data_IF_085926418723
#
_entry.id   IF_085926418723
#
_cell.length_a   1.000
_cell.length_b   1.000
_cell.length_c   1.000
_cell.angle_alpha   90.00
_cell.angle_beta   90.00
_cell.angle_gamma   90.00
#
_symmetry.space_group_name_H-M   'P 1'
#
loop_
_entity.id
_entity.type
_entity.pdbx_description
1 polymer ?
2 polymer ?
3 water ?
#
# COMPACT_ATOMS: atom_id res chain seq x y z
N UNK A 4 19.19 -7.47 -20.28
CA UNK A 4 18.17 -8.51 -20.39
C UNK A 4 17.09 -8.33 -19.33
N UNK A 5 15.84 -8.62 -19.70
CA UNK A 5 14.72 -8.47 -18.79
C UNK A 5 14.76 -9.53 -17.70
N UNK A 6 15.04 -10.76 -18.08
CA UNK A 6 15.00 -11.88 -17.13
C UNK A 6 16.20 -11.84 -16.17
N UNK A 7 17.21 -11.04 -16.51
CA UNK A 7 18.35 -10.86 -15.62
C UNK A 7 18.01 -9.87 -14.50
N UNK A 8 17.33 -8.79 -14.88
CA UNK A 8 16.90 -7.77 -13.91
C UNK A 8 15.88 -8.34 -12.95
N UNK A 9 15.03 -9.24 -13.44
CA UNK A 9 14.04 -9.91 -12.60
C UNK A 9 14.74 -10.85 -11.62
N UNK A 10 15.75 -11.57 -12.10
CA UNK A 10 16.48 -12.51 -11.27
C UNK A 10 17.29 -11.78 -10.19
N UNK A 11 17.87 -10.64 -10.55
CA UNK A 11 18.62 -9.84 -9.59
C UNK A 11 17.69 -9.28 -8.50
N UNK A 12 16.45 -9.03 -8.87
CA UNK A 12 15.45 -8.57 -7.91
C UNK A 12 15.11 -9.66 -6.91
N UNK A 13 15.19 -10.91 -7.35
CA UNK A 13 14.96 -12.06 -6.48
C UNK A 13 16.09 -12.19 -5.47
N UNK A 14 17.33 -12.09 -5.96
CA UNK A 14 18.50 -12.15 -5.09
C UNK A 14 18.49 -11.01 -4.09
N UNK A 15 18.09 -9.83 -4.55
CA UNK A 15 18.01 -8.64 -3.70
C UNK A 15 16.98 -8.82 -2.59
N UNK A 16 15.90 -9.53 -2.90
CA UNK A 16 14.86 -9.80 -1.92
C UNK A 16 15.35 -10.80 -0.88
N UNK A 17 16.06 -11.84 -1.35
CA UNK A 17 16.65 -12.84 -0.47
C UNK A 17 17.71 -12.20 0.41
N UNK A 18 18.55 -11.35 -0.18
CA UNK A 18 19.59 -10.66 0.56
C UNK A 18 19.01 -9.53 1.40
N UNK A 19 17.72 -9.30 1.23
CA UNK A 19 16.98 -8.26 1.94
C UNK A 19 17.55 -6.86 1.69
N UNK A 20 18.10 -6.66 0.50
CA UNK A 20 18.44 -5.31 0.06
C UNK A 20 17.37 -4.87 -0.92
N UNK A 21 16.48 -4.00 -0.45
CA UNK A 21 15.29 -3.66 -1.22
C UNK A 21 15.44 -2.41 -2.07
N UNK A 22 16.53 -1.67 -1.86
CA UNK A 22 16.80 -0.48 -2.66
C UNK A 22 17.28 -0.90 -4.05
N UNK A 23 18.03 -1.99 -4.08
CA UNK A 23 18.51 -2.55 -5.34
C UNK A 23 17.41 -3.35 -6.02
N UNK A 24 16.53 -3.94 -5.21
CA UNK A 24 15.38 -4.68 -5.73
C UNK A 24 14.45 -3.73 -6.46
N UNK A 25 14.32 -2.51 -5.93
CA UNK A 25 13.53 -1.47 -6.56
C UNK A 25 14.15 -1.06 -7.90
N UNK A 26 15.45 -0.78 -7.89
CA UNK A 26 16.17 -0.35 -9.09
C UNK A 26 16.03 -1.36 -10.23
N UNK A 27 16.12 -2.65 -9.89
CA UNK A 27 15.97 -3.70 -10.88
C UNK A 27 14.56 -3.75 -11.45
N UNK A 28 13.57 -3.73 -10.56
CA UNK A 28 12.17 -3.82 -10.97
C UNK A 28 11.67 -2.54 -11.61
N UNK A 29 12.22 -1.40 -11.19
CA UNK A 29 11.86 -0.12 -11.80
C UNK A 29 12.32 -0.10 -13.25
N UNK A 30 13.48 -0.69 -13.51
CA UNK A 30 14.02 -0.77 -14.85
C UNK A 30 13.12 -1.64 -15.74
N UNK A 31 12.59 -2.71 -15.16
CA UNK A 31 11.70 -3.61 -15.87
C UNK A 31 10.35 -2.92 -16.13
N UNK A 32 9.86 -2.19 -15.14
CA UNK A 32 8.59 -1.49 -15.25
C UNK A 32 8.70 -0.29 -16.17
N UNK A 33 9.91 0.21 -16.36
CA UNK A 33 10.15 1.37 -17.21
C UNK A 33 10.05 1.01 -18.69
N UNK A 34 10.13 -0.28 -18.99
CA UNK A 34 9.93 -0.75 -20.35
C UNK A 34 8.46 -0.69 -20.71
N UNK A 35 8.16 -0.67 -22.00
CA UNK A 35 6.79 -0.57 -22.46
C UNK A 35 5.98 -1.82 -22.18
N UNK A 36 6.68 -2.94 -21.97
CA UNK A 36 6.04 -4.24 -21.77
C UNK A 36 5.17 -4.27 -20.51
N UNK A 37 4.13 -5.09 -20.55
CA UNK A 37 3.28 -5.32 -19.39
C UNK A 37 3.91 -6.36 -18.48
N UNK A 38 3.95 -6.06 -17.18
CA UNK A 38 4.57 -6.95 -16.21
C UNK A 38 3.76 -8.23 -16.03
N UNK A 39 4.45 -9.34 -15.83
CA UNK A 39 3.80 -10.60 -15.51
C UNK A 39 3.33 -10.55 -14.06
N UNK A 40 2.67 -11.61 -13.61
CA UNK A 40 2.17 -11.67 -12.23
C UNK A 40 3.33 -11.66 -11.25
N UNK A 41 4.39 -12.38 -11.57
CA UNK A 41 5.58 -12.46 -10.72
C UNK A 41 6.29 -11.10 -10.65
N UNK A 42 6.55 -10.50 -11.80
CA UNK A 42 7.20 -9.20 -11.87
C UNK A 42 6.35 -8.13 -11.19
N UNK A 43 5.03 -8.25 -11.34
CA UNK A 43 4.09 -7.34 -10.70
C UNK A 43 4.22 -7.41 -9.18
N UNK A 44 4.27 -8.63 -8.65
CA UNK A 44 4.40 -8.85 -7.22
C UNK A 44 5.77 -8.46 -6.70
N UNK A 45 6.80 -8.73 -7.49
CA UNK A 45 8.16 -8.36 -7.11
C UNK A 45 8.32 -6.86 -7.00
N UNK A 46 7.71 -6.13 -7.93
CA UNK A 46 7.75 -4.68 -7.93
C UNK A 46 7.08 -4.11 -6.69
N UNK A 47 5.94 -4.68 -6.32
CA UNK A 47 5.18 -4.22 -5.17
C UNK A 47 5.92 -4.51 -3.86
N UNK A 48 6.47 -5.72 -3.75
CA UNK A 48 7.25 -6.12 -2.58
C UNK A 48 8.45 -5.20 -2.39
N UNK A 49 9.10 -4.86 -3.50
CA UNK A 49 10.29 -4.02 -3.48
C UNK A 49 10.01 -2.65 -2.85
N UNK A 50 8.94 -2.01 -3.31
CA UNK A 50 8.62 -0.65 -2.85
C UNK A 50 7.98 -0.65 -1.46
N UNK A 51 7.26 -1.71 -1.11
CA UNK A 51 6.63 -1.79 0.20
C UNK A 51 7.65 -1.94 1.33
N UNK A 52 8.68 -2.74 1.08
CA UNK A 52 9.75 -2.93 2.06
C UNK A 52 10.61 -1.68 2.19
N UNK A 53 10.78 -0.95 1.09
CA UNK A 53 11.52 0.30 1.09
C UNK A 53 10.76 1.38 1.84
N UNK A 54 9.48 1.52 1.51
CA UNK A 54 8.64 2.54 2.15
C UNK A 54 8.32 2.13 3.59
N UNK A 55 8.36 0.84 3.87
CA UNK A 55 8.03 0.32 5.18
C UNK A 55 9.04 0.69 6.24
N UNK A 56 10.32 0.66 5.87
CA UNK A 56 11.40 0.98 6.79
C UNK A 56 11.36 2.45 7.18
N UNK A 57 11.04 3.32 6.22
CA UNK A 57 10.98 4.75 6.47
C UNK A 57 9.75 5.12 7.30
N UNK A 58 8.64 4.45 7.02
CA UNK A 58 7.41 4.65 7.79
C UNK A 58 7.63 4.24 9.23
N UNK A 59 8.26 3.09 9.42
CA UNK A 59 8.59 2.59 10.76
C UNK A 59 9.51 3.57 11.50
N UNK A 60 10.49 4.09 10.78
CA UNK A 60 11.40 5.07 11.34
C UNK A 60 10.67 6.37 11.69
N UNK A 61 9.74 6.76 10.84
CA UNK A 61 9.00 8.00 11.02
C UNK A 61 8.14 7.97 12.29
N UNK A 62 7.47 6.84 12.52
CA UNK A 62 6.62 6.69 13.69
C UNK A 62 7.42 6.79 14.98
N UNK A 63 8.63 6.25 14.96
CA UNK A 63 9.51 6.26 16.12
C UNK A 63 9.97 7.69 16.43
N UNK A 64 10.45 8.40 15.42
CA UNK A 64 10.93 9.77 15.59
C UNK A 64 9.77 10.69 15.99
N UNK A 65 8.59 10.43 15.46
CA UNK A 65 7.39 11.18 15.82
C UNK A 65 7.04 10.97 17.29
N UNK A 66 7.15 9.72 17.75
CA UNK A 66 6.88 9.39 19.13
C UNK A 66 7.87 10.08 20.07
N UNK A 67 9.14 10.05 19.68
CA UNK A 67 10.19 10.72 20.44
C UNK A 67 9.94 12.22 20.49
N UNK A 68 9.52 12.78 19.36
CA UNK A 68 9.17 14.19 19.31
C UNK A 68 8.06 14.50 20.29
N UNK A 69 6.94 13.78 20.17
CA UNK A 69 5.78 13.98 21.02
C UNK A 69 6.10 13.79 22.51
N UNK A 70 6.94 12.79 22.80
CA UNK A 70 7.30 12.50 24.19
C UNK A 70 8.15 13.62 24.78
N UNK A 71 9.22 13.98 24.06
CA UNK A 71 10.11 15.04 24.52
C UNK A 71 9.49 16.42 24.37
N UNK A 72 8.40 16.51 23.61
CA UNK A 72 7.74 17.80 23.41
C UNK A 72 6.98 18.20 24.65
N UNK A 73 6.82 17.26 25.57
CA UNK A 73 6.23 17.60 26.87
C UNK A 73 7.37 17.73 27.87
N UNK A 74 7.77 18.97 28.12
CA UNK A 74 8.61 19.36 29.25
C UNK A 74 10.00 18.74 29.28
N UNK A 75 10.23 17.72 28.45
CA UNK A 75 11.46 16.91 28.55
C UNK A 75 12.65 17.67 28.01
N UNK A 76 12.39 18.51 27.02
CA UNK A 76 13.41 19.42 26.51
C UNK A 76 12.68 20.61 25.89
N UNK A 77 13.45 21.57 25.41
CA UNK A 77 12.87 22.77 24.84
C UNK A 77 13.59 23.22 23.59
N UNK A 78 12.83 23.68 22.61
CA UNK A 78 13.40 24.36 21.46
C UNK A 78 14.41 23.48 20.74
N UNK A 79 15.67 23.93 20.81
CA UNK A 79 16.78 23.41 20.03
C UNK A 79 16.87 21.88 19.99
N UNK A 80 16.59 21.22 21.10
CA UNK A 80 16.60 19.75 21.11
C UNK A 80 15.40 19.20 20.34
N UNK A 81 14.23 19.78 20.59
CA UNK A 81 13.02 19.43 19.85
C UNK A 81 13.21 19.80 18.38
N UNK A 82 13.91 20.91 18.15
CA UNK A 82 14.29 21.36 16.81
C UNK A 82 15.05 20.27 16.05
N UNK A 83 15.94 19.58 16.76
CA UNK A 83 16.74 18.51 16.15
C UNK A 83 15.87 17.34 15.72
N UNK A 84 14.87 17.01 16.52
CA UNK A 84 13.97 15.90 16.22
C UNK A 84 13.08 16.25 15.03
N UNK A 85 12.60 17.49 14.99
CA UNK A 85 11.73 17.94 13.91
C UNK A 85 12.47 17.96 12.56
N UNK A 86 13.69 18.50 12.56
CA UNK A 86 14.49 18.55 11.36
C UNK A 86 14.88 17.14 10.89
N UNK A 87 15.00 16.22 11.85
CA UNK A 87 15.32 14.84 11.53
C UNK A 87 14.09 14.10 11.01
N UNK A 88 12.93 14.46 11.54
CA UNK A 88 11.67 13.88 11.07
C UNK A 88 11.36 14.38 9.66
N UNK A 89 11.62 15.66 9.42
CA UNK A 89 11.39 16.26 8.11
C UNK A 89 12.26 15.61 7.04
N UNK A 90 13.48 15.24 7.43
CA UNK A 90 14.40 14.55 6.52
C UNK A 90 13.82 13.20 6.10
N UNK A 91 13.18 12.53 7.04
CA UNK A 91 12.52 11.26 6.77
C UNK A 91 11.29 11.47 5.90
N UNK A 92 10.53 12.52 6.21
CA UNK A 92 9.33 12.86 5.45
C UNK A 92 9.67 13.24 4.02
N UNK A 93 10.83 13.86 3.84
CA UNK A 93 11.34 14.18 2.51
C UNK A 93 11.70 12.89 1.78
N UNK A 94 12.29 11.96 2.52
CA UNK A 94 12.68 10.67 1.98
C UNK A 94 11.44 9.85 1.61
N UNK A 95 10.44 9.85 2.49
CA UNK A 95 9.16 9.20 2.22
C UNK A 95 8.50 9.76 0.97
N UNK A 96 8.59 11.08 0.82
CA UNK A 96 7.96 11.79 -0.30
C UNK A 96 8.51 11.35 -1.66
N UNK A 97 9.83 11.34 -1.77
CA UNK A 97 10.47 11.00 -3.05
C UNK A 97 10.29 9.54 -3.42
N UNK A 98 10.20 8.66 -2.41
CA UNK A 98 9.93 7.26 -2.66
C UNK A 98 8.53 7.09 -3.22
N UNK A 99 7.56 7.77 -2.60
CA UNK A 99 6.18 7.76 -3.06
C UNK A 99 6.07 8.38 -4.45
N UNK A 100 6.71 9.53 -4.64
CA UNK A 100 6.70 10.20 -5.94
C UNK A 100 7.31 9.32 -7.02
N UNK A 101 8.31 8.54 -6.66
CA UNK A 101 8.99 7.67 -7.61
C UNK A 101 8.05 6.61 -8.18
N UNK A 102 7.44 5.82 -7.31
CA UNK A 102 6.57 4.73 -7.73
C UNK A 102 5.31 5.26 -8.41
N UNK A 103 4.78 6.38 -7.91
CA UNK A 103 3.61 7.00 -8.50
C UNK A 103 3.91 7.51 -9.91
N UNK A 104 5.14 8.01 -10.09
CA UNK A 104 5.59 8.47 -11.40
C UNK A 104 5.69 7.30 -12.37
N UNK A 105 6.17 6.16 -11.87
CA UNK A 105 6.25 4.94 -12.67
C UNK A 105 4.85 4.43 -12.99
N UNK A 106 3.94 4.55 -12.02
CA UNK A 106 2.57 4.10 -12.17
C UNK A 106 1.82 4.89 -13.24
N UNK A 107 1.90 6.21 -13.14
CA UNK A 107 1.22 7.10 -14.07
C UNK A 107 1.78 7.02 -15.49
N UNK A 108 3.10 7.06 -15.60
CA UNK A 108 3.73 7.09 -16.91
C UNK A 108 3.82 5.72 -17.58
N UNK A 109 4.16 4.68 -16.82
CA UNK A 109 4.43 3.39 -17.42
C UNK A 109 3.33 2.34 -17.21
N UNK A 110 3.13 1.97 -15.95
CA UNK A 110 2.34 0.79 -15.63
C UNK A 110 0.87 0.88 -16.03
N UNK A 111 0.19 1.92 -15.57
CA UNK A 111 -1.23 2.08 -15.85
C UNK A 111 -1.55 2.22 -17.35
N UNK A 112 -0.77 3.01 -18.11
CA UNK A 112 -1.11 3.09 -19.54
C UNK A 112 -0.88 1.78 -20.30
N UNK A 113 0.06 0.95 -19.84
CA UNK A 113 0.44 -0.25 -20.58
C UNK A 113 -0.30 -1.51 -20.13
N UNK A 114 -1.21 -1.38 -19.17
CA UNK A 114 -1.90 -2.56 -18.65
C UNK A 114 -3.06 -2.97 -19.55
N UNK A 115 -2.98 -4.17 -20.11
CA UNK A 115 -4.04 -4.71 -20.93
C UNK A 115 -5.14 -5.38 -20.10
N UNK A 116 -4.74 -6.16 -19.11
CA UNK A 116 -5.69 -6.94 -18.32
C UNK A 116 -6.30 -6.13 -17.19
N UNK A 117 -7.55 -6.43 -16.87
CA UNK A 117 -8.24 -5.78 -15.77
C UNK A 117 -7.62 -6.14 -14.43
N UNK A 118 -6.95 -7.29 -14.38
CA UNK A 118 -6.28 -7.73 -13.17
C UNK A 118 -5.11 -6.82 -12.82
N UNK A 119 -4.36 -6.41 -13.83
CA UNK A 119 -3.22 -5.52 -13.64
C UNK A 119 -3.67 -4.08 -13.43
N UNK A 120 -4.80 -3.73 -14.03
CA UNK A 120 -5.37 -2.39 -13.88
C UNK A 120 -5.77 -2.13 -12.42
N UNK A 121 -6.46 -3.09 -11.83
CA UNK A 121 -6.86 -3.00 -10.43
C UNK A 121 -5.62 -2.93 -9.53
N UNK A 122 -4.62 -3.75 -9.85
CA UNK A 122 -3.39 -3.81 -9.08
C UNK A 122 -2.65 -2.47 -9.08
N UNK A 123 -2.53 -1.86 -10.25
CA UNK A 123 -1.77 -0.63 -10.39
C UNK A 123 -2.49 0.57 -9.78
N UNK A 124 -3.80 0.59 -9.88
CA UNK A 124 -4.59 1.66 -9.28
C UNK A 124 -4.62 1.49 -7.75
N UNK A 125 -4.54 0.24 -7.30
CA UNK A 125 -4.47 -0.04 -5.87
C UNK A 125 -3.18 0.50 -5.28
N UNK A 126 -2.08 0.27 -5.99
CA UNK A 126 -0.78 0.81 -5.58
C UNK A 126 -0.81 2.33 -5.56
N UNK A 127 -1.44 2.92 -6.56
CA UNK A 127 -1.58 4.36 -6.65
C UNK A 127 -2.30 4.90 -5.42
N UNK A 128 -3.34 4.19 -4.99
CA UNK A 128 -4.07 4.55 -3.79
C UNK A 128 -3.23 4.37 -2.54
N UNK A 129 -2.38 3.35 -2.54
CA UNK A 129 -1.55 3.04 -1.40
C UNK A 129 -0.51 4.11 -1.09
N UNK A 130 0.23 4.53 -2.11
CA UNK A 130 1.33 5.46 -1.90
C UNK A 130 0.86 6.91 -1.81
N UNK A 131 -0.34 7.18 -2.29
CA UNK A 131 -0.97 8.47 -2.02
C UNK A 131 -1.47 8.48 -0.57
N UNK A 132 -1.81 7.30 -0.06
CA UNK A 132 -2.23 7.16 1.33
C UNK A 132 -1.05 7.33 2.26
N UNK A 133 0.09 6.75 1.89
CA UNK A 133 1.33 6.90 2.65
C UNK A 133 1.73 8.37 2.71
N UNK A 134 1.49 9.09 1.61
CA UNK A 134 1.76 10.52 1.56
C UNK A 134 0.84 11.28 2.52
N UNK A 135 -0.40 10.83 2.62
CA UNK A 135 -1.39 11.49 3.46
C UNK A 135 -1.15 11.24 4.95
N UNK A 136 -0.31 10.26 5.25
CA UNK A 136 -0.04 9.88 6.64
C UNK A 136 0.75 10.94 7.38
N UNK A 137 1.88 11.36 6.82
CA UNK A 137 2.73 12.34 7.49
C UNK A 137 2.48 13.77 7.02
N UNK A 138 1.61 13.93 6.03
CA UNK A 138 1.31 15.26 5.50
C UNK A 138 0.31 16.00 6.38
N UNK A 139 0.33 17.33 6.31
CA UNK A 139 -0.61 18.16 7.06
C UNK A 139 -1.16 19.29 6.18
N UNK A 140 -2.28 19.86 6.61
CA UNK A 140 -2.87 20.99 5.92
C UNK A 140 -3.49 20.65 4.58
N UNK A 141 -3.23 21.49 3.58
CA UNK A 141 -3.85 21.36 2.27
C UNK A 141 -3.20 20.28 1.42
N UNK A 142 -1.91 20.01 1.68
CA UNK A 142 -1.17 19.01 0.93
C UNK A 142 -1.59 17.61 1.36
N UNK A 143 -2.20 17.51 2.53
CA UNK A 143 -2.72 16.23 3.03
C UNK A 143 -4.04 15.90 2.36
N UNK A 144 -4.86 16.93 2.15
CA UNK A 144 -6.16 16.77 1.50
C UNK A 144 -6.00 16.36 0.04
N UNK A 145 -4.97 16.90 -0.60
CA UNK A 145 -4.67 16.55 -1.99
C UNK A 145 -4.33 15.08 -2.12
N UNK A 146 -3.48 14.59 -1.22
CA UNK A 146 -3.09 13.19 -1.21
C UNK A 146 -4.27 12.29 -0.84
N UNK A 147 -5.15 12.81 0.01
CA UNK A 147 -6.33 12.06 0.43
C UNK A 147 -7.29 11.84 -0.73
N UNK A 148 -7.57 12.90 -1.48
CA UNK A 148 -8.46 12.82 -2.62
C UNK A 148 -7.86 12.03 -3.76
N UNK A 149 -6.54 12.10 -3.92
CA UNK A 149 -5.85 11.35 -4.95
C UNK A 149 -5.90 9.86 -4.64
N UNK A 150 -5.73 9.52 -3.38
CA UNK A 150 -5.81 8.13 -2.94
C UNK A 150 -7.23 7.59 -3.07
N UNK A 151 -8.20 8.43 -2.70
CA UNK A 151 -9.61 8.05 -2.77
C UNK A 151 -10.04 7.68 -4.18
N UNK A 152 -9.78 8.57 -5.13
CA UNK A 152 -10.17 8.36 -6.52
C UNK A 152 -9.45 7.17 -7.15
N UNK A 153 -8.20 6.97 -6.76
CA UNK A 153 -7.42 5.83 -7.25
C UNK A 153 -8.00 4.52 -6.72
N UNK A 154 -8.44 4.55 -5.47
CA UNK A 154 -9.07 3.39 -4.86
C UNK A 154 -10.44 3.12 -5.48
N UNK A 155 -11.19 4.20 -5.72
CA UNK A 155 -12.50 4.11 -6.34
C UNK A 155 -12.41 3.50 -7.74
N UNK A 156 -11.45 3.99 -8.52
CA UNK A 156 -11.23 3.50 -9.88
C UNK A 156 -10.93 2.01 -9.89
N UNK A 157 -10.05 1.59 -8.99
CA UNK A 157 -9.68 0.18 -8.87
C UNK A 157 -10.87 -0.67 -8.44
N UNK A 158 -11.72 -0.09 -7.60
CA UNK A 158 -12.88 -0.81 -7.07
C UNK A 158 -13.93 -1.06 -8.15
N UNK A 159 -14.10 -0.08 -9.04
CA UNK A 159 -15.07 -0.19 -10.12
C UNK A 159 -14.64 -1.26 -11.13
N UNK A 160 -13.34 -1.38 -11.35
CA UNK A 160 -12.80 -2.37 -12.26
C UNK A 160 -12.79 -3.76 -11.62
N UNK A 161 -12.45 -3.82 -10.35
CA UNK A 161 -12.39 -5.07 -9.62
C UNK A 161 -13.77 -5.73 -9.52
N UNK A 162 -14.77 -4.92 -9.19
CA UNK A 162 -16.14 -5.42 -9.08
C UNK A 162 -16.63 -5.98 -10.41
N UNK A 163 -16.31 -5.29 -11.50
CA UNK A 163 -16.72 -5.72 -12.83
C UNK A 163 -15.87 -6.87 -13.41
N UNK A 164 -14.55 -6.71 -13.33
CA UNK A 164 -13.64 -7.63 -14.03
C UNK A 164 -13.13 -8.80 -13.19
N UNK A 165 -13.37 -8.78 -11.88
CA UNK A 165 -12.80 -9.80 -11.00
C UNK A 165 -13.82 -10.44 -10.07
N UNK A 166 -13.68 -11.75 -9.82
CA UNK A 166 -14.51 -12.45 -8.85
C UNK A 166 -14.20 -11.99 -7.42
N UNK A 167 -15.17 -12.08 -6.51
CA UNK A 167 -15.02 -11.62 -5.12
C UNK A 167 -13.87 -12.30 -4.38
N UNK A 168 -13.46 -13.47 -4.84
CA UNK A 168 -12.43 -14.25 -4.17
C UNK A 168 -11.02 -13.91 -4.64
N UNK A 169 -10.91 -13.07 -5.67
CA UNK A 169 -9.62 -12.72 -6.24
C UNK A 169 -8.77 -11.96 -5.23
N UNK A 170 -7.50 -12.37 -5.07
CA UNK A 170 -6.56 -11.79 -4.11
C UNK A 170 -6.37 -10.28 -4.27
N UNK A 171 -6.27 -9.82 -5.51
CA UNK A 171 -6.07 -8.40 -5.76
C UNK A 171 -7.31 -7.59 -5.38
N UNK A 172 -8.50 -8.18 -5.61
CA UNK A 172 -9.74 -7.52 -5.24
C UNK A 172 -9.92 -7.47 -3.72
N UNK A 173 -9.61 -8.58 -3.06
CA UNK A 173 -9.66 -8.65 -1.61
C UNK A 173 -8.62 -7.73 -0.97
N UNK A 174 -7.43 -7.72 -1.55
CA UNK A 174 -6.36 -6.86 -1.06
C UNK A 174 -6.68 -5.39 -1.24
N UNK A 175 -7.36 -5.07 -2.33
CA UNK A 175 -7.82 -3.72 -2.59
C UNK A 175 -8.83 -3.28 -1.53
N UNK A 176 -9.75 -4.19 -1.20
CA UNK A 176 -10.77 -3.92 -0.20
C UNK A 176 -10.14 -3.77 1.18
N UNK A 177 -9.08 -4.53 1.42
CA UNK A 177 -8.35 -4.44 2.68
C UNK A 177 -7.71 -3.06 2.84
N UNK A 178 -6.97 -2.64 1.82
CA UNK A 178 -6.26 -1.36 1.86
C UNK A 178 -7.20 -0.15 1.82
N UNK A 179 -8.29 -0.25 1.06
CA UNK A 179 -9.24 0.85 0.96
C UNK A 179 -10.01 1.01 2.28
N UNK A 180 -10.35 -0.10 2.92
CA UNK A 180 -11.02 -0.07 4.20
C UNK A 180 -10.10 0.55 5.26
N UNK A 181 -8.81 0.29 5.13
CA UNK A 181 -7.81 0.90 5.99
C UNK A 181 -7.77 2.41 5.76
N UNK A 182 -7.81 2.80 4.49
CA UNK A 182 -7.82 4.20 4.10
C UNK A 182 -8.98 4.96 4.75
N UNK A 183 -10.15 4.34 4.76
CA UNK A 183 -11.34 4.94 5.35
C UNK A 183 -11.17 5.15 6.86
N UNK A 184 -10.66 4.12 7.53
CA UNK A 184 -10.51 4.15 8.99
C UNK A 184 -9.35 5.04 9.45
N UNK A 185 -8.16 4.80 8.90
CA UNK A 185 -6.95 5.48 9.35
C UNK A 185 -6.86 6.93 8.87
N UNK A 186 -7.22 7.16 7.61
CA UNK A 186 -7.03 8.49 7.02
C UNK A 186 -8.29 9.34 7.08
N UNK A 187 -9.35 8.89 6.43
CA UNK A 187 -10.57 9.67 6.35
C UNK A 187 -11.37 9.65 7.63
N UNK A 188 -11.00 8.75 8.54
CA UNK A 188 -11.72 8.57 9.80
C UNK A 188 -13.21 8.30 9.58
N UNK A 189 -13.50 7.31 8.74
CA UNK A 189 -14.87 6.93 8.43
C UNK A 189 -15.11 5.46 8.77
N UNK A 190 -15.33 5.16 10.05
CA UNK A 190 -15.53 3.78 10.55
C UNK A 190 -16.69 3.05 9.87
N UNK A 191 -17.74 3.78 9.53
CA UNK A 191 -18.90 3.16 8.87
C UNK A 191 -18.54 2.67 7.49
N UNK A 192 -17.83 3.50 6.73
CA UNK A 192 -17.36 3.13 5.40
C UNK A 192 -16.37 1.96 5.47
N UNK A 193 -15.47 2.03 6.44
CA UNK A 193 -14.43 1.02 6.61
C UNK A 193 -15.01 -0.35 6.95
N UNK A 194 -15.87 -0.39 7.95
CA UNK A 194 -16.47 -1.65 8.40
C UNK A 194 -17.38 -2.25 7.34
N UNK A 195 -18.10 -1.39 6.62
CA UNK A 195 -19.01 -1.85 5.58
C UNK A 195 -18.25 -2.47 4.41
N UNK A 196 -17.12 -1.85 4.06
CA UNK A 196 -16.33 -2.32 2.93
C UNK A 196 -15.62 -3.64 3.23
N UNK A 197 -15.06 -3.74 4.44
CA UNK A 197 -14.33 -4.93 4.84
C UNK A 197 -15.26 -6.12 5.03
N UNK A 198 -16.43 -5.87 5.62
CA UNK A 198 -17.41 -6.92 5.85
C UNK A 198 -18.02 -7.42 4.54
N UNK A 199 -18.34 -6.48 3.66
CA UNK A 199 -18.92 -6.82 2.36
C UNK A 199 -17.98 -7.68 1.53
N UNK A 200 -16.71 -7.28 1.47
CA UNK A 200 -15.70 -8.01 0.72
C UNK A 200 -15.49 -9.40 1.31
N UNK A 201 -15.53 -9.49 2.63
CA UNK A 201 -15.37 -10.77 3.33
C UNK A 201 -16.53 -11.70 3.01
N UNK A 202 -17.75 -11.16 3.02
CA UNK A 202 -18.95 -11.97 2.82
C UNK A 202 -19.06 -12.48 1.39
N UNK A 203 -18.75 -11.62 0.41
CA UNK A 203 -18.85 -12.01 -0.99
C UNK A 203 -17.85 -13.11 -1.35
N UNK A 204 -16.72 -13.15 -0.63
CA UNK A 204 -15.69 -14.14 -0.86
C UNK A 204 -16.02 -15.49 -0.23
N UNK A 205 -16.62 -15.45 0.97
CA UNK A 205 -16.96 -16.64 1.73
C UNK A 205 -17.74 -17.67 0.92
N UNK A 206 -18.73 -17.19 0.15
CA UNK A 206 -19.59 -18.07 -0.62
C UNK A 206 -18.82 -18.90 -1.66
N UNK A 207 -17.91 -18.24 -2.38
CA UNK A 207 -17.21 -18.89 -3.49
C UNK A 207 -15.86 -19.47 -3.10
N UNK A 208 -15.53 -19.42 -1.81
CA UNK A 208 -14.24 -19.93 -1.32
C UNK A 208 -13.99 -21.40 -1.67
N UNK A 209 -15.05 -22.18 -1.76
CA UNK A 209 -14.93 -23.60 -2.01
C UNK A 209 -14.78 -23.90 -3.51
N UNK A 210 -14.82 -22.85 -4.32
CA UNK A 210 -14.64 -22.99 -5.76
C UNK A 210 -13.19 -22.70 -6.17
N UNK A 211 -12.34 -22.40 -5.19
CA UNK A 211 -10.97 -21.99 -5.46
C UNK A 211 -9.99 -23.16 -5.42
N UNK A 212 -8.99 -23.14 -6.29
CA UNK A 212 -7.93 -24.14 -6.25
C UNK A 212 -7.03 -23.86 -5.05
N UNK A 213 -6.05 -24.73 -4.83
CA UNK A 213 -5.23 -24.63 -3.61
C UNK A 213 -4.46 -23.32 -3.50
N UNK A 214 -3.73 -22.97 -4.55
CA UNK A 214 -2.90 -21.78 -4.54
C UNK A 214 -3.75 -20.52 -4.49
N UNK A 215 -4.92 -20.56 -5.11
CA UNK A 215 -5.86 -19.45 -5.07
C UNK A 215 -6.50 -19.35 -3.69
N UNK A 216 -6.75 -20.50 -3.08
CA UNK A 216 -7.35 -20.57 -1.75
C UNK A 216 -6.46 -19.94 -0.69
N UNK A 217 -5.18 -20.32 -0.70
CA UNK A 217 -4.21 -19.81 0.25
C UNK A 217 -4.07 -18.29 0.18
N UNK A 218 -3.96 -17.78 -1.04
CA UNK A 218 -3.83 -16.34 -1.25
C UNK A 218 -5.06 -15.58 -0.78
N UNK A 219 -6.24 -16.10 -1.10
CA UNK A 219 -7.49 -15.45 -0.75
C UNK A 219 -7.74 -15.46 0.76
N UNK A 220 -7.65 -16.65 1.36
CA UNK A 220 -7.95 -16.81 2.77
C UNK A 220 -6.98 -16.04 3.67
N UNK A 221 -5.78 -15.78 3.16
CA UNK A 221 -4.79 -14.99 3.89
C UNK A 221 -5.29 -13.57 4.11
N UNK A 222 -5.77 -12.94 3.03
CA UNK A 222 -6.26 -11.57 3.09
C UNK A 222 -7.60 -11.50 3.83
N UNK A 223 -8.40 -12.55 3.70
CA UNK A 223 -9.69 -12.60 4.37
C UNK A 223 -9.54 -12.60 5.89
N UNK A 224 -8.48 -13.24 6.36
CA UNK A 224 -8.19 -13.25 7.80
C UNK A 224 -7.74 -11.87 8.24
N UNK A 225 -7.01 -11.18 7.38
CA UNK A 225 -6.58 -9.81 7.66
C UNK A 225 -7.79 -8.87 7.69
N UNK A 226 -8.77 -9.15 6.83
CA UNK A 226 -10.01 -8.41 6.82
C UNK A 226 -10.77 -8.62 8.13
N UNK A 227 -10.76 -9.86 8.62
CA UNK A 227 -11.42 -10.20 9.87
C UNK A 227 -10.69 -9.60 11.06
N UNK A 228 -9.36 -9.55 10.98
CA UNK A 228 -8.55 -8.99 12.05
C UNK A 228 -8.81 -7.49 12.20
N UNK A 229 -8.97 -6.81 11.07
CA UNK A 229 -9.27 -5.39 11.08
C UNK A 229 -10.65 -5.10 11.64
N UNK A 230 -11.63 -5.91 11.23
CA UNK A 230 -13.00 -5.78 11.72
C UNK A 230 -13.05 -6.05 13.22
N UNK A 231 -12.20 -6.95 13.69
CA UNK A 231 -12.12 -7.28 15.11
C UNK A 231 -11.60 -6.11 15.93
N UNK A 232 -10.44 -5.59 15.52
CA UNK A 232 -9.78 -4.51 16.25
C UNK A 232 -10.58 -3.21 16.20
N UNK A 233 -11.20 -2.94 15.06
CA UNK A 233 -12.02 -1.75 14.90
C UNK A 233 -13.24 -1.80 15.82
N UNK A 234 -13.76 -3.01 16.02
CA UNK A 234 -14.89 -3.21 16.92
C UNK A 234 -14.47 -2.93 18.37
N UNK A 235 -13.26 -3.34 18.71
CA UNK A 235 -12.73 -3.14 20.05
C UNK A 235 -12.48 -1.65 20.35
N UNK A 236 -11.98 -0.93 19.35
CA UNK A 236 -11.68 0.49 19.52
C UNK A 236 -12.96 1.32 19.66
N UNK A 237 -14.05 0.85 19.05
CA UNK A 237 -15.33 1.54 19.15
C UNK A 237 -15.99 1.29 20.50
N UNK A 238 -15.41 0.37 21.27
CA UNK A 238 -15.92 0.04 22.60
C UNK A 238 -15.00 0.59 23.69
N UNK B 1 -4.33 -2.08 13.02
CA UNK B 1 -4.83 -2.17 11.66
C UNK B 1 -3.76 -2.75 10.73
N UNK B 2 -4.17 -3.65 9.85
CA UNK B 2 -3.23 -4.31 8.95
C UNK B 2 -3.61 -4.12 7.48
N UNK B 3 -2.61 -3.84 6.65
CA UNK B 3 -2.83 -3.66 5.23
C UNK B 3 -2.29 -4.86 4.44
N UNK B 4 -2.50 -4.86 3.13
CA UNK B 4 -2.09 -5.97 2.28
C UNK B 4 -0.57 -6.12 2.24
N UNK B 5 -0.05 -7.24 2.76
CA UNK B 5 1.39 -7.50 2.82
C UNK B 5 1.90 -8.25 1.59
N UNK B 6 1.70 -7.68 0.41
CA UNK B 6 2.20 -8.28 -0.82
C UNK B 6 3.46 -7.57 -1.30
#
# INVERSE_FOLDING_TARGET
MSQSREDSVYLAKLAEQAERYEEMVDSMKAVASSGQELSVEERNLLSVAYKNVIGARRASWRIVSSIEQKEEAKDKSEHQVKLIRDYRSKIETELTKICDDILSVLDTHLIPSATTGESKVFYYKMKGDYHRYLAEFSSGEVRDKATNASLEAYKTASEIATTELPPTHPIRLGLALNFSVFYYEIQNSPDKACHLAKQAFDDAIAELDTLSEESYKDSTLIMQLLRDNLTLWTSDMSEAGQDEQQPAEGAQE
TASNPK
#
